data_IF_461916724425
#
_entry.id   IF_461916724425
#
_cell.length_a   1.000
_cell.length_b   1.000
_cell.length_c   1.000
_cell.angle_alpha   90.00
_cell.angle_beta   90.00
_cell.angle_gamma   90.00
#
_symmetry.space_group_name_H-M   'P 1'
#
loop_
_entity.id
_entity.type
_entity.pdbx_description
1 polymer ?
#
# COMPACT_ATOMS: atom_id res chain seq x y z
N UNK A 1 12.93 14.35 21.35
CA UNK A 1 13.21 14.59 19.50
C UNK A 1 11.41 13.80 19.52
N UNK A 2 11.15 15.32 17.82
CA UNK A 2 9.75 14.47 17.83
C UNK A 2 10.00 13.71 16.57
N UNK A 3 9.56 12.71 16.51
CA UNK A 3 9.54 11.38 15.21
C UNK A 3 8.76 12.13 13.96
N UNK A 4 9.52 11.78 13.14
CA UNK A 4 8.91 11.97 11.65
C UNK A 4 7.79 11.01 11.39
N UNK A 5 7.15 11.07 10.42
CA UNK A 5 5.70 10.10 10.31
C UNK A 5 6.84 9.37 8.84
N UNK A 6 6.35 7.97 9.04
CA UNK A 6 7.03 7.18 7.55
C UNK A 6 5.86 6.83 7.31
N UNK A 7 5.22 7.02 5.77
CA UNK A 7 4.07 6.42 5.68
C UNK A 7 4.37 5.32 4.34
N UNK A 8 3.79 3.83 5.00
CA UNK A 8 3.84 2.59 3.97
C UNK A 8 3.10 2.36 3.47
N UNK A 9 2.65 2.02 2.03
CA UNK A 9 1.24 2.07 1.74
C UNK A 9 1.38 0.45 0.98
N UNK A 10 0.52 -0.34 1.37
CA UNK A 10 0.79 -1.70 0.26
C UNK A 10 -0.33 -1.13 -0.69
N UNK A 11 0.23 -1.92 -1.85
CA UNK A 11 -0.99 -1.89 -3.01
C UNK A 11 -0.95 -2.92 -3.75
N UNK A 12 -2.20 -3.93 -3.49
CA UNK A 12 -2.61 -5.31 -3.46
C UNK A 12 -3.32 -5.64 -4.69
N UNK A 13 -2.84 -6.76 -5.78
CA UNK A 13 -3.89 -7.00 -6.68
C UNK A 13 -4.32 -8.26 -6.07
N UNK A 14 -5.46 -7.80 -5.90
CA UNK A 14 -7.16 -8.51 -6.18
C UNK A 14 -7.84 -9.27 -7.35
N UNK A 15 -7.56 -9.22 -8.33
CA UNK A 15 -7.93 -9.26 -9.72
C UNK A 15 -7.92 -10.94 -9.64
N UNK A 16 -9.03 -11.52 -10.59
CA UNK A 16 -9.50 -13.28 -11.12
C UNK A 16 -8.28 -14.03 -10.73
N UNK A 17 -6.88 -13.69 -11.48
CA UNK A 17 -6.04 -14.55 -11.29
C UNK A 17 -5.33 -14.82 -10.34
N UNK A 18 -5.44 -13.93 -9.01
CA UNK A 18 -4.56 -13.90 -7.99
C UNK A 18 -5.44 -15.09 -7.10
N UNK A 19 -6.55 -15.70 -7.91
CA UNK A 19 -7.20 -16.97 -6.99
C UNK A 19 -6.71 -18.05 -7.42
N UNK A 20 -6.11 -18.35 -8.74
CA UNK A 20 -5.51 -19.60 -9.12
C UNK A 20 -4.38 -19.33 -8.01
N UNK A 21 -3.96 -21.15 -8.06
CA UNK A 21 -3.03 -21.55 -7.39
C UNK A 21 -2.12 -21.10 -6.15
N UNK A 22 -3.23 -20.69 -5.07
CA UNK A 22 -3.36 -20.45 -4.07
C UNK A 22 -2.36 -18.60 -4.05
N UNK A 23 -2.29 -17.70 -4.91
CA UNK A 23 -1.52 -16.94 -5.00
C UNK A 23 -1.96 -15.67 -4.13
N UNK A 24 -3.51 -15.94 -3.56
CA UNK A 24 -3.95 -14.84 -2.75
C UNK A 24 -3.90 -15.00 -1.30
N UNK A 25 -3.83 -16.30 -1.00
CA UNK A 25 -3.10 -17.26 0.39
C UNK A 25 -1.56 -16.85 0.29
N UNK A 26 -1.26 -16.79 -0.29
CA UNK A 26 0.57 -16.62 -0.20
C UNK A 26 0.65 -14.83 -0.08
N UNK A 27 -0.08 -14.18 -0.70
CA UNK A 27 -0.03 -12.40 -0.63
C UNK A 27 -0.14 -12.28 0.88
N UNK A 28 -1.77 -12.99 1.44
CA UNK A 28 -1.76 -12.23 2.99
C UNK A 28 -0.93 -13.36 3.83
N UNK A 29 -0.71 -14.10 3.63
CA UNK A 29 0.46 -14.81 4.33
C UNK A 29 1.50 -14.08 4.60
N UNK A 30 2.26 -13.62 3.42
CA UNK A 30 3.11 -13.16 3.10
C UNK A 30 3.25 -11.67 4.30
N UNK A 31 2.21 -10.57 3.92
CA UNK A 31 1.96 -9.58 4.80
C UNK A 31 1.99 -10.19 6.08
N UNK A 32 1.12 -10.68 6.71
CA UNK A 32 1.46 -11.51 7.76
C UNK A 32 2.69 -11.58 8.49
N UNK A 33 3.80 -11.94 7.80
CA UNK A 33 4.95 -12.45 8.19
C UNK A 33 5.56 -11.40 8.56
N UNK A 34 5.49 -10.40 7.29
CA UNK A 34 6.29 -8.91 7.17
C UNK A 34 6.20 -7.81 8.21
N UNK A 35 4.75 -8.20 8.97
CA UNK A 35 3.94 -7.22 9.96
C UNK A 35 4.87 -7.39 11.19
N UNK A 36 5.76 -8.57 11.69
CA UNK A 36 6.78 -8.17 12.85
C UNK A 36 8.15 -7.82 12.52
N UNK A 37 8.77 -8.02 11.53
CA UNK A 37 9.44 -7.26 10.79
C UNK A 37 9.59 -6.09 10.88
N UNK A 38 8.72 -5.76 10.18
CA UNK A 38 8.13 -4.33 10.03
C UNK A 38 8.75 -3.34 11.40
N UNK A 39 7.26 -4.56 12.25
CA UNK A 39 7.42 -3.55 14.02
C UNK A 39 8.74 -4.14 14.82
N UNK A 40 9.79 -4.42 14.14
CA UNK A 40 10.93 -4.52 14.55
C UNK A 40 12.02 -3.41 14.34
N UNK A 41 11.48 -3.26 12.65
CA UNK A 41 12.07 -2.12 12.35
C UNK A 41 12.07 -0.55 12.98
N UNK A 42 10.49 -0.77 12.92
CA UNK A 42 10.06 0.80 13.30
C UNK A 42 10.46 1.02 14.68
N UNK A 43 11.16 -0.13 15.82
CA UNK A 43 11.47 -0.45 17.63
C UNK A 43 12.92 0.41 17.15
N UNK A 44 13.61 -0.15 16.31
CA UNK A 44 15.26 -0.16 16.41
C UNK A 44 15.29 1.75 15.62
N UNK A 45 13.91 2.36 15.27
CA UNK A 45 14.50 3.87 14.60
C UNK A 45 13.36 4.62 15.07
N UNK A 46 13.81 5.28 16.25
CA UNK A 46 12.49 5.94 17.13
C UNK A 46 12.49 7.20 16.55
N UNK A 47 13.26 7.73 15.62
CA UNK A 47 13.24 9.41 15.36
C UNK A 47 12.15 8.52 13.87
N UNK A 48 11.54 7.64 13.35
CA UNK A 48 10.49 7.87 12.37
C UNK A 48 9.05 7.21 13.28
N UNK A 49 8.49 7.29 12.65
CA UNK A 49 6.68 6.89 13.32
C UNK A 49 6.26 6.05 11.83
N UNK A 50 6.69 4.72 11.69
CA UNK A 50 5.65 3.86 10.81
C UNK A 50 4.30 3.44 10.87
N UNK A 51 4.09 4.47 9.53
CA UNK A 51 2.16 4.13 9.64
C UNK A 51 1.67 3.35 8.62
N UNK A 52 0.74 2.66 8.56
CA UNK A 52 0.63 1.34 7.79
C UNK A 52 -0.50 1.72 7.20
N UNK A 53 -0.79 1.45 5.48
CA UNK A 53 -1.92 1.64 4.78
C UNK A 53 -2.34 0.44 4.24
N UNK A 54 -3.29 0.21 3.45
CA UNK A 54 -3.44 -0.36 2.40
C UNK A 54 -4.82 -0.40 1.52
N UNK A 55 -3.95 -0.50 0.33
CA UNK A 55 -5.27 -0.39 -0.90
C UNK A 55 -5.02 -1.70 -1.57
N UNK A 56 -6.58 -2.09 -1.80
CA UNK A 56 -6.50 -3.55 -2.93
C UNK A 56 -6.92 -2.82 -4.24
N UNK A 57 -6.87 -3.50 -5.35
CA UNK A 57 -7.54 -3.64 -6.57
C UNK A 57 -7.71 -4.42 -7.13
N UNK A 58 -8.43 -4.04 -8.13
CA UNK A 58 -8.98 -5.65 -8.97
C UNK A 58 -10.09 -4.87 -10.09
N UNK A 59 -11.07 -4.84 -10.08
CA UNK A 59 -11.97 -3.25 -11.01
C UNK A 59 -12.72 -2.43 -10.33
N UNK A 60 -11.61 -1.60 -10.68
CA UNK A 60 -11.31 -0.53 -9.48
C UNK A 60 -10.64 -0.50 -8.38
N UNK A 61 -10.02 0.44 -7.32
CA UNK A 61 -9.31 0.49 -6.37
C UNK A 61 -10.15 0.73 -5.33
N UNK A 62 -9.41 0.60 -4.10
CA UNK A 62 -10.44 1.00 -3.09
C UNK A 62 -9.70 0.76 -1.90
N UNK A 63 -9.71 1.56 -0.27
CA UNK A 63 -8.68 1.52 0.73
C UNK A 63 -9.20 -0.02 1.64
N UNK A 64 -8.56 -0.79 1.36
CA UNK A 64 -8.70 -2.12 2.26
C UNK A 64 -8.53 -1.83 3.95
N UNK A 65 -6.96 -0.75 4.30
CA UNK A 65 -7.01 -0.03 5.24
C UNK A 65 -6.54 1.24 5.16
N UNK A 66 -8.00 2.15 5.55
CA UNK A 66 -7.62 3.53 5.06
C UNK A 66 -6.89 4.77 5.67
N UNK A 67 -6.98 4.30 6.86
CA UNK A 67 -6.36 5.42 8.08
C UNK A 67 -5.00 5.16 8.26
N UNK A 68 -3.81 5.94 8.04
CA UNK A 68 -2.42 5.65 8.74
C UNK A 68 -2.51 4.85 10.07
N UNK A 69 -1.72 3.99 10.13
CA UNK A 69 -2.40 2.77 11.31
C UNK A 69 -0.48 2.78 11.88
N UNK A 70 -0.59 2.92 12.99
CA UNK A 70 0.82 2.73 13.91
C UNK A 70 1.42 1.23 13.42
N UNK A 71 2.46 0.64 13.07
CA UNK A 71 2.73 -0.49 12.73
C UNK A 71 2.42 -1.60 14.45
N UNK A 72 3.07 -0.99 15.70
CA UNK A 72 2.77 -1.89 16.42
C UNK A 72 1.39 -2.01 16.80
N UNK A 73 0.27 -1.42 16.50
CA UNK A 73 -1.03 -1.48 16.29
C UNK A 73 -1.70 -2.17 15.26
N UNK A 74 -0.67 -2.40 13.92
CA UNK A 74 -1.37 -2.95 13.17
C UNK A 74 -1.79 -3.93 13.05
N UNK A 75 -3.12 -4.80 12.13
CA UNK A 75 -3.51 -6.12 11.66
C UNK A 75 -3.92 -6.67 10.54
N UNK A 76 -3.85 -7.32 10.25
CA UNK A 76 -4.08 -7.76 9.02
C UNK A 76 -5.27 -8.69 8.86
N UNK A 77 -6.31 -7.85 7.88
CA UNK A 77 -7.40 -8.68 7.58
C UNK A 77 -7.34 -9.10 6.09
N UNK A 78 -7.60 -10.38 5.86
CA UNK A 78 -7.24 -10.68 4.63
C UNK A 78 -7.98 -10.01 3.59
N UNK A 79 -7.28 -9.95 2.17
CA UNK A 79 -8.00 -9.47 0.85
C UNK A 79 -8.70 -10.81 0.12
N UNK A 80 -9.48 -10.33 -0.41
CA UNK A 80 -10.09 -11.49 -1.48
C UNK A 80 -10.06 -11.54 -2.84
N UNK A 81 -9.92 -11.93 -3.72
CA UNK A 81 -10.13 -11.49 -5.10
C UNK A 81 -11.21 -11.85 -5.66
N UNK A 82 -11.21 -10.31 -6.71
CA UNK A 82 -12.37 -10.02 -7.68
C UNK A 82 -11.94 -9.22 -8.98
N UNK A 83 -12.75 -9.41 -9.64
CA UNK A 83 -12.52 -8.65 -11.39
C UNK A 83 -11.91 -8.61 -12.00
N UNK A 84 -11.01 -7.48 -12.87
CA UNK A 84 -10.31 -7.22 -13.72
C UNK A 84 -8.48 -6.83 -12.59
N UNK A 85 -7.67 -5.80 -13.09
CA UNK A 85 -6.42 -5.36 -12.91
C UNK A 85 -6.13 -4.01 -12.91
N UNK A 86 -7.25 -3.34 -12.32
CA UNK A 86 -7.13 -1.68 -12.70
C UNK A 86 -5.97 -1.66 -11.69
N UNK A 87 -4.86 -1.54 -11.95
CA UNK A 87 -3.50 -0.97 -11.45
C UNK A 87 -3.17 0.69 -11.34
N UNK A 88 -3.67 1.26 -12.64
CA UNK A 88 -3.93 2.60 -12.39
C UNK A 88 -4.59 3.08 -11.47
N UNK A 89 -6.15 2.54 -11.30
CA UNK A 89 -6.66 2.97 -10.53
C UNK A 89 -6.46 2.94 -9.21
N UNK A 90 -5.61 1.82 -8.34
CA UNK A 90 -4.61 1.78 -7.19
C UNK A 90 -3.44 3.14 -7.58
N UNK A 91 -2.91 3.66 -8.34
CA UNK A 91 -1.98 4.50 -8.71
C UNK A 91 -2.15 5.46 -8.52
N UNK A 92 -3.48 5.94 -8.66
CA UNK A 92 -4.10 7.66 -8.83
C UNK A 92 -4.44 7.31 -7.34
N UNK A 93 -5.14 6.55 -6.50
CA UNK A 93 -5.44 6.38 -5.60
C UNK A 93 -4.11 6.82 -4.24
N UNK A 94 -3.29 6.21 -4.65
CA UNK A 94 -1.52 6.26 -3.56
C UNK A 94 -1.67 7.84 -4.03
N UNK A 95 -1.91 8.41 -5.44
CA UNK A 95 -1.51 9.50 -5.16
C UNK A 95 -1.77 10.34 -4.83
N UNK A 96 -2.97 10.60 -4.58
CA UNK A 96 -4.29 11.58 -4.04
C UNK A 96 -3.88 11.43 -2.33
N UNK A 97 -3.45 10.24 -1.87
CA UNK A 97 -2.89 10.12 -0.60
C UNK A 97 -1.26 10.66 -0.37
N UNK A 98 -1.06 10.51 -1.31
CA UNK A 98 1.00 11.63 -1.22
C UNK A 98 1.00 12.93 -1.50
N UNK A 99 -0.16 13.50 -1.69
CA UNK A 99 0.14 15.17 -1.94
C UNK A 99 -0.21 15.72 -0.50
N UNK A 100 0.12 17.18 -0.60
CA UNK A 100 0.76 17.51 0.88
C UNK A 100 -0.22 19.07 0.75
N UNK A 101 -0.99 19.01 1.70
CA UNK A 101 -1.70 18.32 2.59
C UNK A 101 -2.38 16.97 1.51
N UNK A 102 -3.01 15.96 1.61
CA UNK A 102 -2.74 15.44 3.50
C UNK A 102 -1.73 14.83 4.27
N UNK A 103 -0.62 15.06 3.44
CA UNK A 103 0.56 14.21 3.74
C UNK A 103 1.31 15.37 4.65
N UNK A 104 1.95 15.36 5.65
CA UNK A 104 2.76 16.12 6.17
C UNK A 104 3.71 16.62 5.82
N UNK A 105 4.20 17.81 5.36
CA UNK A 105 5.67 18.31 4.66
C UNK A 105 6.72 17.99 5.64
N UNK A 106 6.65 17.47 6.98
CA UNK A 106 8.07 16.68 7.67
C UNK A 106 8.17 15.31 7.59
N UNK A 107 6.95 14.59 6.81
CA UNK A 107 6.94 13.47 6.77
C UNK A 107 8.23 13.18 5.99
N UNK A 108 8.86 11.38 6.08
CA UNK A 108 9.72 10.75 5.65
C UNK A 108 9.08 10.44 3.63
N UNK A 109 10.27 10.76 2.80
CA UNK A 109 9.74 9.80 1.44
C UNK A 109 8.97 8.17 2.07
N UNK A 110 8.22 8.62 1.41
CA UNK A 110 6.86 7.33 1.35
C UNK A 110 7.25 6.25 0.80
N UNK A 111 6.59 5.00 0.95
CA UNK A 111 7.12 3.49 0.57
C UNK A 111 5.41 3.04 -0.50
N UNK A 112 5.98 3.07 -1.42
CA UNK A 112 4.58 2.01 -1.84
C UNK A 112 5.38 0.39 -2.37
N UNK A 113 4.59 -0.36 -1.72
CA UNK A 113 4.46 -1.57 -2.19
C UNK A 113 3.58 -2.30 -2.88
N UNK A 114 3.96 -2.29 -3.99
CA UNK A 114 3.36 -3.19 -4.84
C UNK A 114 3.35 -4.64 -5.50
N UNK A 115 1.88 -4.98 -5.12
CA UNK A 115 2.23 -7.05 -5.30
C UNK A 115 1.11 -7.42 -6.60
N UNK A 116 1.83 -7.45 -6.85
CA UNK A 116 0.76 -7.76 -8.74
C UNK A 116 1.73 -9.53 -9.15
N UNK A 117 0.46 -9.99 -9.90
CA UNK A 117 1.18 -11.36 -11.04
C UNK A 117 0.88 -10.85 -12.48
N UNK A 118 0.22 -9.86 -12.82
CA UNK A 118 -0.75 -9.96 -14.04
C UNK A 118 -0.52 -8.43 -14.93
N UNK A 119 -1.13 -8.37 -15.65
CA UNK A 119 -1.19 -6.75 -17.00
C UNK A 119 -2.03 -6.54 -16.06
N UNK A 120 -2.15 -5.29 -16.46
CA UNK A 120 -2.92 -4.28 -15.98
C UNK A 120 -4.08 -4.27 -17.32
N UNK A 121 -5.26 -4.05 -16.58
CA UNK A 121 -6.20 -3.94 -17.65
C UNK A 121 -6.26 -2.46 -17.81
N UNK A 122 -6.04 -1.07 -17.01
CA UNK A 122 -6.33 -0.32 -16.95
C UNK A 122 -5.31 1.16 -17.65
N UNK A 123 -5.22 2.36 -17.68
CA UNK A 123 -4.13 2.93 -17.88
C UNK A 123 -2.95 3.19 -16.81
N UNK A 124 -2.80 2.33 -16.69
CA UNK A 124 -1.60 2.71 -15.35
C UNK A 124 -0.54 3.08 -15.99
N UNK A 125 -0.01 3.69 -16.57
CA UNK A 125 1.42 4.94 -17.13
C UNK A 125 0.81 6.09 -16.50
N UNK A 126 -0.76 6.64 -16.78
CA UNK A 126 -1.12 8.15 -16.31
C UNK A 126 -1.18 7.97 -15.17
N UNK A 127 -1.38 6.64 -14.60
CA UNK A 127 -1.70 7.01 -12.43
C UNK A 127 -0.07 6.63 -12.38
N UNK A 128 0.43 5.93 -12.86
CA UNK A 128 2.17 5.99 -12.82
C UNK A 128 2.76 7.56 -12.55
N UNK A 129 2.04 8.31 -13.63
CA UNK A 129 2.85 9.85 -13.95
C UNK A 129 2.11 10.84 -12.58
N UNK A 130 0.66 10.28 -12.04
CA UNK A 130 0.30 10.67 -10.86
C UNK A 130 1.24 10.98 -9.79
N UNK A 131 1.75 9.80 -9.40
CA UNK A 131 2.78 9.29 -8.59
C UNK A 131 4.06 10.39 -8.94
N UNK A 132 4.37 10.60 -9.86
CA UNK A 132 5.71 10.85 -9.94
C UNK A 132 5.64 12.44 -10.15
N UNK A 133 4.20 13.24 -9.67
CA UNK A 133 3.57 14.15 -10.06
C UNK A 133 3.54 14.89 -8.46
N UNK A 134 4.06 13.99 -7.51
CA UNK A 134 3.58 14.57 -5.78
C UNK A 134 5.28 14.68 -5.35
N UNK A 135 5.02 15.94 -4.29
CA UNK A 135 6.43 16.24 -3.88
C UNK A 135 7.19 15.40 -3.53
N UNK A 136 6.69 14.01 -3.78
CA UNK A 136 8.07 13.01 -2.87
C UNK A 136 9.11 12.38 -3.99
#
# INVERSE_FOLDING_TARGET
MASRPAHFIWMLDCSGSMGVNGKIGELNFAIREAIPEMQQAAQSNPAASLLVRAISFASGASWHIQEPTPVDRFTWDDVHTYGATDMGAAFRMAAAALQTPPMPQRALPPVLALVSDGQPTDDWRSGLRAIDDTPW
#
